data_IF_831876084592
#
_entry.id   IF_831876084592
#
_cell.length_a   1.000
_cell.length_b   1.000
_cell.length_c   1.000
_cell.angle_alpha   90.00
_cell.angle_beta   90.00
_cell.angle_gamma   90.00
#
_symmetry.space_group_name_H-M   'P 1'
#
loop_
_entity.id
_entity.type
_entity.pdbx_description
1 polymer ?
#
# COMPACT_ATOMS: atom_id res chain seq x y z
N UNK A 1 -17.47 -11.01 0.75
CA UNK A 1 -16.71 -10.60 1.25
C UNK A 1 -15.17 -11.07 1.29
N UNK A 2 -14.28 -10.53 0.67
CA UNK A 2 -13.02 -10.68 0.33
C UNK A 2 -12.48 -9.49 0.45
N UNK A 3 -12.56 -8.96 2.15
CA UNK A 3 -11.65 -7.48 2.70
C UNK A 3 -10.30 -7.99 2.60
N UNK A 4 -9.20 -8.88 2.17
CA UNK A 4 -7.96 -9.12 2.05
C UNK A 4 -7.45 -9.08 1.23
N UNK A 5 -6.59 -8.23 0.68
CA UNK A 5 -6.14 -8.48 -0.84
C UNK A 5 -5.05 -9.63 -1.20
N UNK A 6 -4.93 -9.57 -2.24
CA UNK A 6 -4.02 -10.55 -3.40
C UNK A 6 -2.64 -10.96 -2.22
N UNK A 7 -1.72 -10.53 -1.30
CA UNK A 7 -0.63 -10.81 -0.64
C UNK A 7 -1.25 -11.19 1.08
N UNK A 8 -2.36 -10.73 1.35
CA UNK A 8 -2.39 -11.39 2.77
C UNK A 8 -2.90 -13.16 2.43
N UNK A 9 -4.12 -13.18 0.86
CA UNK A 9 -4.02 -14.48 0.59
C UNK A 9 -3.26 -15.37 0.40
N UNK A 10 -2.39 -15.37 -0.49
CA UNK A 10 -1.87 -15.75 -1.04
C UNK A 10 -0.02 -15.91 0.07
N UNK A 11 0.02 -15.02 1.07
CA UNK A 11 1.27 -15.57 1.56
C UNK A 11 0.35 -15.18 3.04
N UNK A 12 -0.06 -14.75 3.77
CA UNK A 12 -0.30 -15.20 5.16
C UNK A 12 -1.06 -16.12 5.41
N UNK A 13 -2.26 -16.24 4.43
CA UNK A 13 -3.59 -17.25 4.61
C UNK A 13 -2.96 -18.32 3.92
N UNK A 14 -1.89 -18.86 3.63
CA UNK A 14 -0.78 -19.73 3.51
C UNK A 14 -0.33 -20.26 4.79
N UNK A 15 0.16 -19.55 5.85
CA UNK A 15 0.69 -19.69 6.47
C UNK A 15 2.21 -19.46 6.57
N UNK A 16 2.81 -19.05 4.78
CA UNK A 16 4.11 -18.94 5.30
C UNK A 16 4.85 -17.50 5.66
N UNK A 17 4.07 -16.28 6.27
CA UNK A 17 4.46 -15.47 6.62
C UNK A 17 3.45 -14.80 7.68
N UNK A 18 3.48 -14.24 8.84
CA UNK A 18 2.52 -13.75 9.41
C UNK A 18 2.39 -12.25 9.02
N UNK A 19 3.51 -11.50 8.30
CA UNK A 19 3.19 -10.26 7.47
C UNK A 19 4.27 -10.15 6.67
N UNK A 20 3.58 -10.23 5.37
CA UNK A 20 3.95 -9.34 3.77
C UNK A 20 3.15 -8.18 3.62
N UNK A 21 3.85 -7.56 2.94
CA UNK A 21 4.15 -6.34 2.50
C UNK A 21 4.54 -5.45 1.45
N UNK A 22 4.13 -4.51 0.64
CA UNK A 22 5.02 -3.96 -0.19
C UNK A 22 4.59 -2.43 0.24
N UNK A 23 6.04 -1.85 -0.11
CA UNK A 23 6.17 -0.63 0.47
C UNK A 23 7.00 0.22 -0.60
N UNK A 24 6.99 1.73 -0.62
CA UNK A 24 7.29 2.13 -2.16
C UNK A 24 8.38 3.14 -1.05
N UNK A 25 9.57 3.60 -1.38
CA UNK A 25 11.04 4.10 -0.82
C UNK A 25 10.60 5.03 -1.63
N UNK A 26 9.72 6.23 -1.61
CA UNK A 26 9.57 7.40 -2.13
C UNK A 26 11.01 8.05 -2.54
N UNK A 27 11.91 8.21 -1.68
CA UNK A 27 13.41 8.94 -2.18
C UNK A 27 13.88 7.80 -2.88
N UNK A 28 13.77 6.83 -3.04
CA UNK A 28 14.49 5.72 -3.97
C UNK A 28 13.83 5.56 -5.01
N UNK A 29 12.81 5.92 -5.44
CA UNK A 29 11.56 5.26 -5.93
C UNK A 29 11.65 3.71 -6.39
N UNK A 30 11.72 2.95 -5.28
CA UNK A 30 11.73 1.48 -5.31
C UNK A 30 10.81 1.29 -4.56
N UNK A 31 10.19 0.07 -5.29
CA UNK A 31 8.94 -0.79 -4.59
C UNK A 31 10.16 -1.91 -3.98
N UNK A 32 9.69 -2.28 -2.10
CA UNK A 32 10.49 -3.27 -1.36
C UNK A 32 8.92 -4.23 -0.69
N UNK A 33 9.52 -5.26 -1.39
CA UNK A 33 8.69 -6.28 -0.95
C UNK A 33 8.96 -6.71 0.91
N UNK A 34 8.28 -6.77 2.09
CA UNK A 34 8.94 -7.00 2.94
C UNK A 34 8.23 -8.54 3.73
N UNK A 35 8.86 -8.74 4.47
CA UNK A 35 7.77 -10.04 5.12
C UNK A 35 8.45 -10.37 6.25
N UNK A 36 7.33 -10.82 7.12
CA UNK A 36 7.59 -10.69 8.78
C UNK A 36 7.27 -11.96 9.69
N UNK A 37 8.30 -12.87 10.37
CA UNK A 37 7.95 -14.04 10.99
C UNK A 37 7.83 -15.15 9.92
N UNK A 38 8.65 -15.42 8.59
CA UNK A 38 8.56 -15.94 7.88
C UNK A 38 9.24 -18.15 8.15
N UNK A 39 7.73 -18.73 7.96
CA UNK A 39 8.21 -19.93 8.54
C UNK A 39 9.12 -20.06 7.20
N UNK A 40 8.88 -19.89 6.14
CA UNK A 40 10.01 -20.46 4.58
C UNK A 40 10.18 -19.42 3.94
N UNK A 41 11.22 -18.58 4.07
CA UNK A 41 11.38 -17.25 3.20
C UNK A 41 11.47 -17.13 1.93
N UNK A 42 11.87 -18.12 1.25
CA UNK A 42 11.92 -19.09 -0.56
C UNK A 42 11.04 -19.23 -0.94
N UNK A 43 9.61 -19.87 0.11
CA UNK A 43 8.42 -20.22 -0.64
C UNK A 43 7.31 -18.80 -0.47
N UNK A 44 7.49 -18.31 0.60
CA UNK A 44 6.72 -16.82 0.73
C UNK A 44 7.67 -15.40 -0.85
N UNK A 45 8.65 -15.52 -1.39
CA UNK A 45 8.94 -14.64 -1.93
C UNK A 45 8.48 -15.58 -3.71
N UNK A 46 8.29 -16.74 -3.43
CA UNK A 46 7.98 -17.82 -4.59
C UNK A 46 6.54 -17.86 -4.63
N UNK A 47 5.59 -17.16 -3.18
CA UNK A 47 4.30 -17.12 -3.82
C UNK A 47 3.90 -15.78 -3.84
N UNK A 48 4.44 -14.58 -3.60
CA UNK A 48 4.98 -13.15 -4.10
C UNK A 48 4.78 -13.14 -5.63
N UNK A 49 6.13 -13.62 -6.14
CA UNK A 49 6.26 -13.76 -7.51
C UNK A 49 4.90 -14.23 -8.65
N UNK A 50 4.28 -15.15 -8.00
CA UNK A 50 3.05 -15.85 -8.67
C UNK A 50 2.32 -14.85 -8.40
N UNK A 51 2.12 -14.14 -7.32
CA UNK A 51 0.61 -13.03 -7.25
C UNK A 51 0.87 -11.70 -8.03
N UNK A 52 2.53 -11.29 -8.58
CA UNK A 52 2.37 -10.51 -9.39
C UNK A 52 2.09 -10.88 -10.83
N UNK A 53 2.59 -12.69 -11.01
CA UNK A 53 2.42 -12.87 -12.65
C UNK A 53 0.46 -12.80 -12.55
N UNK A 54 -0.37 -12.30 -11.49
CA UNK A 54 -1.88 -12.52 -11.86
C UNK A 54 -2.08 -11.02 -12.09
N UNK A 55 -1.40 -10.21 -11.68
CA UNK A 55 -1.88 -8.65 -11.96
C UNK A 55 -2.45 -8.19 -13.29
N UNK A 56 -1.70 -8.69 -14.30
CA UNK A 56 -1.91 -8.42 -15.24
C UNK A 56 -3.47 -8.65 -15.69
N UNK A 57 -3.59 -9.91 -15.20
CA UNK A 57 -4.66 -10.44 -15.97
C UNK A 57 -6.09 -10.14 -15.14
N UNK A 58 -6.61 -9.94 -13.53
CA UNK A 58 -6.66 -9.09 -12.55
C UNK A 58 -6.81 -7.25 -13.17
N UNK A 59 -6.14 -6.90 -13.67
CA UNK A 59 -6.79 -5.85 -14.43
C UNK A 59 -7.08 -5.77 -15.77
N UNK A 60 -7.13 -6.74 -16.51
CA UNK A 60 -7.16 -6.79 -17.87
C UNK A 60 -9.09 -7.10 -18.19
N UNK A 61 -9.72 -7.32 -16.97
CA UNK A 61 -10.99 -6.71 -16.58
C UNK A 61 -11.32 -5.45 -16.28
N UNK A 62 -11.75 -4.62 -17.50
CA UNK A 62 -12.69 -3.29 -16.86
C UNK A 62 -12.94 -3.20 -15.61
N UNK A 63 -13.94 -4.32 -15.33
CA UNK A 63 -14.85 -3.64 -14.37
C UNK A 63 -13.97 -4.23 -12.96
N UNK A 64 -13.16 -4.95 -12.77
CA UNK A 64 -12.56 -5.47 -11.80
C UNK A 64 -10.96 -4.18 -11.78
N UNK A 65 -10.82 -3.64 -12.63
CA UNK A 65 -9.58 -2.68 -12.39
C UNK A 65 -10.04 -1.79 -11.85
N UNK A 66 -11.93 -1.16 -12.53
CA UNK A 66 -12.33 0.07 -11.71
C UNK A 66 -12.78 -0.75 -10.27
N UNK A 67 -13.39 -1.29 -9.78
CA UNK A 67 -13.06 -2.05 -8.53
C UNK A 67 -11.96 -1.98 -7.16
N UNK A 68 -10.93 -2.82 -8.04
CA UNK A 68 -10.14 -2.59 -7.46
C UNK A 68 -9.02 -0.98 -7.07
N UNK A 69 -9.73 -0.43 -8.25
CA UNK A 69 -8.84 0.68 -7.59
C UNK A 69 -9.66 1.92 -6.94
N UNK A 70 -10.69 1.72 -7.02
CA UNK A 70 -11.73 2.42 -6.42
C UNK A 70 -11.91 1.54 -4.65
N UNK A 71 -11.56 0.69 -4.42
CA UNK A 71 -11.67 0.35 -3.42
C UNK A 71 -9.80 0.56 -2.42
N UNK A 72 -8.98 0.53 -3.39
CA UNK A 72 -7.42 1.19 -3.23
C UNK A 72 -7.56 2.65 -2.97
N UNK A 73 -8.28 3.27 -3.39
CA UNK A 73 -8.43 4.95 -3.05
C UNK A 73 -9.29 4.74 -1.80
N UNK A 74 -10.57 4.73 -1.68
CA UNK A 74 -10.62 4.47 -0.64
C UNK A 74 -9.87 4.36 0.75
N UNK A 75 -9.26 3.22 0.81
CA UNK A 75 -7.90 2.50 1.89
C UNK A 75 -7.09 4.01 1.92
N UNK A 76 -6.45 4.37 0.92
CA UNK A 76 -5.72 5.73 0.95
C UNK A 76 -5.92 6.60 1.55
N UNK A 77 -7.37 6.99 1.35
CA UNK A 77 -7.86 8.28 1.70
C UNK A 77 -7.84 7.87 3.28
N UNK A 78 -8.96 6.87 3.46
CA UNK A 78 -8.89 6.45 5.27
C UNK A 78 -7.44 6.31 5.85
N UNK A 79 -6.27 5.99 4.99
CA UNK A 79 -4.97 5.90 5.77
C UNK A 79 -4.39 7.50 6.30
N UNK A 80 -4.45 8.19 5.04
CA UNK A 80 -4.20 9.71 5.29
C UNK A 80 -5.03 10.35 6.27
N UNK A 81 -6.14 10.07 5.80
CA UNK A 81 -6.91 10.57 7.11
C UNK A 81 -6.69 10.04 8.90
N UNK A 82 -6.38 8.93 8.84
CA UNK A 82 -6.21 7.99 10.00
C UNK A 82 -4.88 9.02 10.95
N UNK A 83 -3.82 9.29 9.97
CA UNK A 83 -2.76 9.92 10.16
C UNK A 83 -2.53 10.99 11.01
N UNK A 84 -3.54 12.05 10.64
CA UNK A 84 -4.09 13.31 10.58
C UNK A 84 -4.60 13.41 12.11
N UNK A 85 -5.31 11.86 12.74
CA UNK A 85 -6.52 11.98 13.85
C UNK A 85 -5.27 12.25 15.20
N UNK A 86 -4.21 12.35 15.00
CA UNK A 86 -3.23 12.09 16.56
C UNK A 86 -1.99 13.20 16.05
N UNK A 87 -2.19 14.32 17.00
CA UNK A 87 -0.94 15.03 16.97
C UNK A 87 0.46 14.71 16.84
N UNK A 88 0.89 13.66 16.96
CA UNK A 88 1.88 12.30 16.54
C UNK A 88 1.93 12.38 15.36
N UNK A 89 0.83 11.95 14.72
CA UNK A 89 1.24 11.39 13.29
C UNK A 89 1.13 12.76 12.53
N UNK A 90 0.40 14.23 12.75
CA UNK A 90 0.18 15.32 12.47
C UNK A 90 2.10 16.09 12.21
N UNK A 91 2.48 16.06 13.58
CA UNK A 91 4.16 16.36 13.36
C UNK A 91 4.76 15.25 12.81
N UNK A 92 5.06 14.10 12.70
CA UNK A 92 5.56 13.18 11.90
C UNK A 92 5.81 13.77 10.49
N UNK A 93 4.31 13.37 10.23
CA UNK A 93 3.91 14.26 8.65
C UNK A 93 4.74 15.26 7.69
N UNK A 94 4.61 16.34 9.41
CA UNK A 94 5.22 17.69 9.21
C UNK A 94 6.64 17.62 8.84
N UNK A 95 7.68 16.77 9.94
CA UNK A 95 8.78 16.81 9.97
C UNK A 95 9.14 15.67 8.74
N UNK A 96 8.10 14.74 7.83
CA UNK A 96 9.10 14.22 6.79
C UNK A 96 9.21 14.99 5.30
N UNK A 97 7.93 15.74 5.48
CA UNK A 97 7.75 17.04 4.08
C UNK A 97 8.82 17.41 4.17
N UNK A 98 9.40 18.47 5.36
CA UNK A 98 10.44 19.32 5.30
C UNK A 98 11.86 18.74 5.32
N UNK A 99 12.32 17.27 5.28
CA UNK A 99 13.33 16.36 4.63
C UNK A 99 12.93 16.32 3.18
N UNK A 100 11.98 15.91 2.51
CA UNK A 100 11.53 15.41 1.56
C UNK A 100 11.95 16.61 0.67
N UNK A 101 11.82 17.81 1.11
CA UNK A 101 11.45 18.82 -0.15
C UNK A 101 10.13 19.56 -0.58
N UNK A 102 9.55 19.08 0.01
CA UNK A 102 8.00 18.97 -0.42
C UNK A 102 7.21 20.31 0.17
N UNK A 103 6.46 20.93 -0.93
CA UNK A 103 5.74 21.89 0.14
C UNK A 103 5.08 21.41 0.96
N UNK A 104 4.40 22.32 2.35
CA UNK A 104 3.72 22.14 3.48
C UNK A 104 2.69 21.49 3.11
N UNK A 105 2.74 20.13 4.10
CA UNK A 105 1.99 18.92 3.76
C UNK A 105 0.32 19.70 3.54
N UNK A 106 -0.06 21.07 3.95
CA UNK A 106 -1.31 21.49 3.93
C UNK A 106 -2.12 21.74 2.77
N UNK A 107 -1.21 22.40 1.71
CA UNK A 107 -1.53 22.69 0.57
C UNK A 107 -1.64 21.60 -0.76
N UNK A 108 -0.46 20.84 -0.64
CA UNK A 108 -0.57 20.03 -1.51
C UNK A 108 -1.75 18.32 -1.47
N UNK A 109 -1.39 18.01 -0.53
CA UNK A 109 -2.13 17.27 0.03
C UNK A 109 -4.26 17.39 -0.21
N UNK A 110 -4.38 18.33 0.10
CA UNK A 110 -6.11 18.45 0.10
C UNK A 110 -6.27 18.74 -1.47
N UNK A 111 -5.18 19.25 -2.43
CA UNK A 111 -5.31 18.99 -3.56
C UNK A 111 -5.23 17.56 -4.43
N UNK A 112 -4.65 16.66 -3.54
CA UNK A 112 -4.43 15.52 -4.21
C UNK A 112 -5.42 14.60 -4.07
N UNK A 113 -6.55 15.06 -2.58
CA UNK A 113 -7.31 14.53 -1.98
C UNK A 113 -8.37 15.11 -3.24
N UNK A 114 -8.53 16.17 -3.66
CA UNK A 114 -9.78 16.31 -4.24
C UNK A 114 -9.39 15.91 -6.23
N UNK A 115 -8.04 16.15 -6.35
CA UNK A 115 -7.47 15.23 -7.87
C UNK A 115 -8.09 14.01 -7.81
N UNK A 116 -7.60 12.90 -6.69
CA UNK A 116 -8.87 11.73 -6.28
C UNK A 116 -9.66 11.67 -6.06
N UNK A 117 -10.85 12.79 -6.05
CA UNK A 117 -11.92 12.81 -5.63
C UNK A 117 -12.85 12.95 -6.89
#
# INVERSE_FOLDING_TARGET
SRSEGPLWVGVRGQGLAYHAGLELGVLTGQLFYTSHECSSPAKAVAAFHRILEGVPAMLASPEEARRAIAETRAAVLFTLHSRRSTASGVMHQAIRSFFQGSDSPEGDLDRDVERLL
#
